data_IF_208354791507
#
_entry.id   IF_208354791507
#
_cell.length_a   1.000
_cell.length_b   1.000
_cell.length_c   1.000
_cell.angle_alpha   90.00
_cell.angle_beta   90.00
_cell.angle_gamma   90.00
#
_symmetry.space_group_name_H-M   'P 1'
#
loop_
_entity.id
_entity.type
_entity.pdbx_description
1 polymer ?
#
# COMPACT_ATOMS: atom_id res chain seq x y z
N UNK A 1 23.62 17.17 3.26
CA UNK A 1 22.29 16.60 2.49
C UNK A 1 21.44 17.98 2.03
N UNK A 2 21.39 18.31 1.10
CA UNK A 2 20.11 19.80 1.12
C UNK A 2 18.92 18.69 1.77
N UNK A 3 18.22 18.83 2.29
CA UNK A 3 16.73 18.31 2.94
C UNK A 3 15.98 19.67 1.88
N UNK A 4 15.00 19.05 1.42
CA UNK A 4 14.08 19.87 0.53
C UNK A 4 12.85 19.73 1.00
N UNK A 5 12.35 21.08 1.58
CA UNK A 5 10.80 20.97 2.43
C UNK A 5 9.85 20.80 1.25
N UNK A 6 8.65 20.05 1.61
CA UNK A 6 7.59 19.95 0.86
C UNK A 6 6.65 20.39 1.51
N UNK A 7 5.30 21.14 1.33
CA UNK A 7 4.19 21.32 1.69
C UNK A 7 3.16 21.28 0.91
N UNK A 8 3.03 20.69 -0.05
CA UNK A 8 2.08 20.65 -1.13
C UNK A 8 2.33 19.92 -2.23
N UNK A 9 1.56 18.93 -2.86
CA UNK A 9 1.66 18.10 -4.35
C UNK A 9 2.28 19.08 -5.23
N UNK A 10 1.69 20.30 -5.51
CA UNK A 10 2.36 21.28 -6.77
C UNK A 10 4.43 21.69 -6.10
N UNK A 11 4.33 21.77 -5.19
CA UNK A 11 5.99 21.73 -4.88
C UNK A 11 6.12 20.56 -4.91
N UNK A 12 6.19 19.59 -4.62
CA UNK A 12 6.44 18.02 -4.93
C UNK A 12 6.83 17.81 -6.43
N UNK A 13 5.70 18.11 -7.28
CA UNK A 13 5.68 18.06 -8.83
C UNK A 13 6.89 19.10 -9.45
N UNK A 14 7.35 20.76 -8.76
CA UNK A 14 8.23 20.60 -9.33
C UNK A 14 9.61 20.70 -8.62
N UNK A 15 9.70 19.81 -7.35
CA UNK A 15 11.30 19.66 -7.25
C UNK A 15 11.24 17.76 -7.78
N UNK A 16 10.56 17.72 -8.27
CA UNK A 16 10.57 16.32 -9.15
C UNK A 16 10.95 16.55 -10.78
N UNK A 17 10.22 17.90 -11.17
CA UNK A 17 10.73 18.48 -12.67
C UNK A 17 11.95 18.84 -12.67
N UNK A 18 12.42 19.58 -11.80
CA UNK A 18 13.77 19.96 -11.39
C UNK A 18 14.82 19.39 -11.11
N UNK A 19 14.87 17.69 -10.82
CA UNK A 19 15.91 16.78 -11.23
C UNK A 19 15.00 15.74 -12.47
N UNK A 20 13.90 15.86 -13.02
CA UNK A 20 14.03 15.05 -14.45
C UNK A 20 14.65 15.58 -15.66
N UNK A 21 16.14 16.21 -15.26
CA UNK A 21 16.86 16.34 -16.37
C UNK A 21 17.50 14.94 -17.19
N UNK A 22 16.72 14.52 -18.85
CA UNK A 22 17.26 13.83 -19.19
C UNK A 22 16.79 12.33 -19.09
N UNK A 23 17.32 10.79 -19.03
CA UNK A 23 17.04 9.74 -19.03
C UNK A 23 16.77 9.41 -17.46
N UNK A 24 17.15 10.08 -16.81
CA UNK A 24 17.58 9.58 -15.62
C UNK A 24 16.12 9.53 -15.13
N UNK A 25 16.11 7.63 -14.39
CA UNK A 25 15.03 6.52 -13.79
C UNK A 25 15.18 6.85 -12.41
N UNK A 26 13.84 7.10 -11.61
CA UNK A 26 14.47 7.23 -10.08
C UNK A 26 13.06 6.00 -9.34
N UNK A 27 13.72 5.64 -8.40
CA UNK A 27 12.73 4.88 -7.22
C UNK A 27 12.50 5.56 -6.06
N UNK A 28 11.44 5.69 -5.54
CA UNK A 28 10.71 6.22 -4.73
C UNK A 28 10.42 5.72 -3.31
N UNK A 29 10.88 5.72 -2.08
CA UNK A 29 10.01 5.27 -0.97
C UNK A 29 9.35 6.29 0.04
N UNK A 30 7.86 6.37 0.26
CA UNK A 30 7.72 7.35 1.60
C UNK A 30 7.92 6.56 2.66
N UNK A 31 8.27 7.29 3.74
CA UNK A 31 8.24 7.52 5.12
C UNK A 31 7.57 7.86 5.50
N UNK A 32 6.46 7.82 6.61
CA UNK A 32 5.91 8.31 7.30
C UNK A 32 6.70 9.29 8.57
N UNK A 33 7.88 8.77 8.91
CA UNK A 33 8.47 9.79 10.03
C UNK A 33 10.12 9.48 9.13
N UNK A 34 10.58 11.37 9.25
CA UNK A 34 11.69 11.46 8.05
C UNK A 34 12.73 11.03 8.94
N UNK A 35 12.77 10.27 10.11
CA UNK A 35 13.89 10.06 11.03
C UNK A 35 14.33 8.64 10.59
N UNK A 36 12.95 8.18 10.29
CA UNK A 36 13.49 6.26 9.67
C UNK A 36 14.43 6.13 9.06
N UNK A 37 15.26 4.89 9.06
CA UNK A 37 16.39 4.85 8.31
C UNK A 37 15.59 4.09 7.41
N UNK A 38 16.28 4.17 5.95
CA UNK A 38 15.35 3.40 4.67
C UNK A 38 15.74 1.77 5.03
N UNK A 39 15.14 0.91 5.65
CA UNK A 39 15.52 -0.61 6.29
C UNK A 39 14.74 -1.27 5.53
N UNK A 40 15.11 -2.72 5.69
CA UNK A 40 14.45 -3.89 5.80
C UNK A 40 13.86 -3.86 6.77
N UNK A 41 12.52 -4.92 6.71
CA UNK A 41 11.97 -4.99 8.55
C UNK A 41 12.73 -6.64 8.96
N UNK A 42 13.18 -7.01 8.13
CA UNK A 42 14.10 -8.31 8.50
C UNK A 42 15.13 -7.53 9.72
N UNK A 43 15.71 -6.63 9.05
CA UNK A 43 16.49 -5.61 9.75
C UNK A 43 16.34 -4.97 11.15
N UNK A 44 15.18 -3.78 10.77
CA UNK A 44 14.31 -3.71 12.43
C UNK A 44 14.08 -4.82 13.21
N UNK A 45 14.12 -6.08 12.64
CA UNK A 45 13.38 -7.14 13.25
C UNK A 45 14.49 -8.03 14.31
N UNK A 46 15.98 -7.58 13.67
CA UNK A 46 16.88 -8.13 14.58
C UNK A 46 17.77 -7.26 15.32
N UNK A 47 17.30 -5.93 15.47
CA UNK A 47 17.84 -5.10 15.95
C UNK A 47 16.71 -4.47 17.79
N UNK A 48 17.17 -3.58 18.18
CA UNK A 48 16.77 -3.80 19.48
C UNK A 48 16.35 -2.97 19.66
N UNK A 49 16.70 -1.72 18.93
CA UNK A 49 16.27 -0.09 18.96
C UNK A 49 16.13 -0.09 17.12
N UNK A 50 14.66 -0.84 16.61
CA UNK A 50 14.30 -0.40 15.29
C UNK A 50 14.35 1.35 14.71
N UNK A 51 14.54 2.27 16.26
CA UNK A 51 14.25 3.74 15.36
C UNK A 51 15.94 4.47 15.44
N UNK A 52 16.89 3.31 15.77
CA UNK A 52 18.26 3.70 15.77
C UNK A 52 19.37 3.68 14.57
N UNK A 53 19.05 4.42 13.44
CA UNK A 53 19.93 3.88 12.11
C UNK A 53 21.26 3.43 11.99
N UNK A 54 21.84 3.32 13.57
CA UNK A 54 23.13 2.77 13.75
C UNK A 54 22.93 1.10 13.96
N UNK A 55 22.20 0.94 14.70
CA UNK A 55 22.17 -0.45 14.96
C UNK A 55 21.26 -1.12 13.17
N UNK A 56 20.87 -0.46 13.18
CA UNK A 56 19.91 -1.34 12.03
C UNK A 56 21.17 -1.30 10.78
N UNK A 57 22.31 -0.12 10.15
CA UNK A 57 22.97 -0.28 9.75
C UNK A 57 24.54 -1.28 10.20
N UNK A 58 24.70 -1.28 11.17
CA UNK A 58 25.15 -2.38 11.83
C UNK A 58 24.69 -4.15 11.97
N UNK A 59 23.73 -4.07 11.47
CA UNK A 59 22.97 -5.82 11.57
C UNK A 59 23.96 -6.52 10.46
N UNK A 60 24.91 -7.62 10.96
CA UNK A 60 26.00 -8.27 10.31
C UNK A 60 24.80 -9.07 9.30
N UNK A 61 25.32 -8.91 8.18
CA UNK A 61 24.98 -9.67 7.05
C UNK A 61 24.55 -11.18 7.13
N UNK A 62 25.68 -12.12 8.40
CA UNK A 62 25.37 -13.23 8.56
C UNK A 62 24.25 -13.55 9.26
N UNK A 63 24.19 -12.39 10.44
CA UNK A 63 22.40 -12.83 10.96
C UNK A 63 21.61 -12.37 9.65
N UNK A 64 21.71 -11.60 8.82
CA UNK A 64 20.60 -11.19 8.42
C UNK A 64 20.38 -12.27 7.59
N UNK A 65 21.07 -12.65 6.87
CA UNK A 65 20.98 -14.02 5.84
C UNK A 65 20.36 -15.16 6.46
N UNK A 66 21.26 -15.68 7.76
CA UNK A 66 20.79 -16.64 8.41
C UNK A 66 19.58 -16.42 8.75
N UNK A 67 18.67 -15.45 9.22
CA UNK A 67 17.24 -14.99 9.25
C UNK A 67 16.29 -15.55 8.71
N UNK A 68 16.54 -14.79 7.16
CA UNK A 68 15.92 -15.21 5.79
C UNK A 68 16.18 -16.77 5.65
N UNK A 69 16.99 -17.32 5.55
CA UNK A 69 17.04 -18.57 5.05
C UNK A 69 16.35 -19.47 6.22
N UNK A 70 16.49 -19.34 7.55
CA UNK A 70 15.52 -19.72 8.39
C UNK A 70 14.02 -19.48 8.14
N UNK A 71 13.64 -18.35 7.62
CA UNK A 71 12.21 -17.50 7.37
C UNK A 71 11.67 -18.82 6.33
N UNK A 72 12.67 -18.95 4.97
CA UNK A 72 12.29 -19.66 4.14
C UNK A 72 12.20 -20.78 3.91
N UNK A 73 12.77 -21.57 4.91
CA UNK A 73 13.05 -22.91 5.37
C UNK A 73 11.31 -23.51 6.36
N UNK A 74 11.31 -22.82 7.24
CA UNK A 74 10.22 -22.84 7.40
C UNK A 74 9.20 -22.95 7.17
N UNK A 75 8.92 -21.64 6.59
CA UNK A 75 8.17 -21.57 5.74
C UNK A 75 8.02 -23.16 4.59
N UNK A 76 8.60 -23.01 3.96
CA UNK A 76 8.59 -24.55 3.01
C UNK A 76 8.52 -25.67 3.76
N UNK A 77 9.18 -25.79 4.70
CA UNK A 77 8.62 -27.34 5.80
C UNK A 77 7.96 -27.48 6.42
N UNK A 78 6.95 -26.32 6.82
CA UNK A 78 5.83 -26.63 7.27
C UNK A 78 4.54 -26.29 6.53
N UNK A 79 4.81 -26.28 4.87
CA UNK A 79 4.18 -25.96 3.74
C UNK A 79 2.67 -24.57 3.68
N UNK A 80 3.73 -23.62 4.33
CA UNK A 80 3.56 -22.09 4.52
C UNK A 80 3.61 -21.44 2.96
N UNK A 81 3.01 -22.23 1.98
CA UNK A 81 3.28 -21.94 0.66
C UNK A 81 1.85 -21.01 0.01
N UNK A 82 1.74 -19.69 -0.33
CA UNK A 82 0.52 -19.06 -0.59
C UNK A 82 0.54 -19.53 -2.21
N UNK A 83 -0.63 -19.09 -2.65
CA UNK A 83 -1.34 -19.80 -4.09
C UNK A 83 -0.29 -19.11 -4.73
N UNK A 84 0.08 -19.72 -5.83
CA UNK A 84 1.23 -19.52 -7.10
C UNK A 84 2.42 -19.57 -6.99
N UNK A 85 3.00 -20.31 -5.18
CA UNK A 85 4.39 -20.43 -4.76
C UNK A 85 4.26 -22.10 -4.03
N UNK A 86 5.51 -22.61 -4.88
CA UNK A 86 5.63 -24.12 -4.95
C UNK A 86 6.95 -24.37 -4.22
N UNK A 87 7.66 -25.84 -3.73
CA UNK A 87 8.57 -26.06 -3.30
C UNK A 87 10.11 -25.62 -4.06
N UNK A 88 9.95 -25.27 -5.32
CA UNK A 88 10.76 -24.93 -6.26
C UNK A 88 10.52 -23.67 -6.81
N UNK A 89 9.99 -22.88 -6.20
CA UNK A 89 9.95 -21.52 -6.44
C UNK A 89 10.80 -20.53 -5.79
N UNK A 90 11.25 -19.49 -6.57
CA UNK A 90 12.53 -18.80 -6.40
C UNK A 90 12.35 -18.20 -5.06
N UNK A 91 13.42 -18.15 -3.95
CA UNK A 91 13.26 -17.60 -2.47
C UNK A 91 12.90 -16.02 -3.06
N UNK A 92 13.23 -15.43 -3.53
CA UNK A 92 12.70 -14.22 -3.62
C UNK A 92 10.66 -13.94 -3.80
N UNK A 93 10.68 -14.69 -4.72
CA UNK A 93 8.79 -15.07 -4.40
C UNK A 93 8.74 -15.18 -3.44
N UNK A 94 8.48 -16.02 -2.68
CA UNK A 94 8.06 -16.94 -1.49
C UNK A 94 8.26 -15.52 -0.91
N UNK A 95 9.78 -14.68 -0.59
CA UNK A 95 9.55 -13.79 0.77
C UNK A 95 8.82 -12.43 0.33
N UNK A 96 8.38 -12.37 -1.31
CA UNK A 96 7.87 -11.79 -1.67
C UNK A 96 6.44 -11.39 -0.71
N UNK A 97 5.79 -12.52 -0.99
CA UNK A 97 4.36 -13.25 -0.50
C UNK A 97 4.21 -12.81 0.51
N UNK A 98 5.77 -13.70 1.63
CA UNK A 98 5.50 -13.40 3.07
C UNK A 98 5.25 -11.97 3.51
N UNK A 99 6.20 -10.99 2.63
CA UNK A 99 6.12 -9.35 3.42
C UNK A 99 4.92 -9.45 2.76
N UNK A 100 4.35 -9.25 1.71
CA UNK A 100 2.89 -9.45 1.76
C UNK A 100 1.51 -9.58 2.71
N UNK A 101 1.84 -10.35 3.23
CA UNK A 101 1.50 -10.74 4.58
C UNK A 101 2.07 -10.77 5.81
N UNK A 102 2.72 -9.91 6.24
CA UNK A 102 3.19 -8.69 7.29
C UNK A 102 4.89 -9.34 7.74
N UNK A 103 5.33 -10.90 7.06
CA UNK A 103 6.17 -11.21 7.39
C UNK A 103 7.50 -10.21 7.15
N UNK A 104 8.41 -10.21 8.16
CA UNK A 104 10.11 -9.71 8.14
C UNK A 104 10.92 -10.05 7.60
N UNK A 105 11.19 -9.35 6.13
CA UNK A 105 11.84 -9.67 5.06
C UNK A 105 13.11 -8.80 4.63
N UNK A 106 14.17 -9.45 4.08
CA UNK A 106 15.12 -8.50 3.26
C UNK A 106 15.14 -7.39 2.27
N UNK A 107 13.03 -7.45 1.73
CA UNK A 107 12.92 -6.74 0.79
C UNK A 107 12.30 -5.05 1.04
N UNK A 108 13.28 -4.34 0.90
CA UNK A 108 13.10 -3.10 1.18
C UNK A 108 12.00 -2.63 -0.12
N UNK A 109 10.75 -1.66 0.58
CA UNK A 109 9.58 -1.36 -0.86
C UNK A 109 9.97 0.26 -1.26
N UNK A 110 10.26 -0.06 -2.68
CA UNK A 110 9.57 1.29 -3.29
C UNK A 110 8.83 1.25 -4.66
N UNK A 111 8.80 2.07 -4.98
CA UNK A 111 7.78 2.25 -6.19
C UNK A 111 8.10 3.14 -7.36
N UNK A 112 7.77 2.76 -7.95
CA UNK A 112 7.84 3.60 -10.23
C UNK A 112 7.48 4.77 -9.76
N UNK A 113 6.48 5.14 -8.82
CA UNK A 113 5.23 6.13 -9.02
C UNK A 113 5.95 7.40 -8.01
N UNK A 114 5.91 8.56 -7.97
CA UNK A 114 6.58 9.33 -6.99
C UNK A 114 5.34 9.98 -5.87
N UNK A 115 4.17 9.78 -6.55
CA UNK A 115 2.68 10.47 -5.86
C UNK A 115 2.17 9.23 -4.68
N UNK A 116 2.50 7.63 -5.38
CA UNK A 116 2.26 6.39 -4.71
C UNK A 116 3.51 6.51 -2.87
N UNK A 117 4.54 6.94 -3.08
CA UNK A 117 5.65 7.50 -1.86
C UNK A 117 4.94 8.53 -1.55
N UNK A 118 4.80 9.32 -1.89
CA UNK A 118 4.25 10.93 -1.49
C UNK A 118 3.17 10.19 -0.42
N UNK A 119 1.87 9.56 -0.97
CA UNK A 119 1.06 9.05 -0.16
C UNK A 119 1.44 8.25 1.27
N UNK A 120 2.10 7.43 0.99
CA UNK A 120 3.17 6.42 2.31
C UNK A 120 3.54 7.81 3.02
N UNK A 121 4.02 8.35 3.00
CA UNK A 121 4.66 9.85 3.58
C UNK A 121 4.35 10.30 4.36
N UNK A 122 2.77 10.63 3.56
CA UNK A 122 1.54 11.18 4.58
C UNK A 122 0.87 10.37 5.46
N UNK A 123 0.32 9.20 4.91
CA UNK A 123 -0.96 7.96 5.46
C UNK A 123 -0.98 8.01 6.89
N UNK A 124 0.43 7.76 7.60
CA UNK A 124 0.98 7.33 8.98
C UNK A 124 1.47 8.48 9.45
N UNK A 125 1.54 8.51 10.65
CA UNK A 125 2.42 9.24 11.97
C UNK A 125 2.15 10.81 11.72
N UNK A 126 0.73 10.74 11.51
CA UNK A 126 0.07 11.81 11.19
C UNK A 126 0.65 13.54 11.92
N UNK A 127 1.60 13.48 12.90
CA UNK A 127 2.23 14.23 13.86
C UNK A 127 3.46 14.56 13.49
N UNK A 128 4.06 13.61 12.72
CA UNK A 128 5.79 13.92 12.54
C UNK A 128 5.74 14.10 11.45
N UNK A 129 6.83 14.68 11.00
CA UNK A 129 7.41 14.90 9.80
C UNK A 129 7.42 13.79 8.54
N UNK A 130 7.04 13.57 7.59
CA UNK A 130 7.52 12.32 6.71
C UNK A 130 8.43 12.50 5.97
N UNK A 131 8.72 11.69 4.66
CA UNK A 131 9.51 11.58 4.05
C UNK A 131 9.57 10.82 2.69
N UNK A 132 10.01 11.53 1.37
CA UNK A 132 10.06 10.58 0.41
C UNK A 132 11.41 10.29 -0.18
N UNK A 133 12.10 9.57 0.19
CA UNK A 133 13.67 8.95 -0.46
C UNK A 133 13.44 8.75 -1.40
N UNK A 134 14.30 9.13 -2.93
CA UNK A 134 14.72 8.94 -3.96
C UNK A 134 15.88 8.38 -4.09
N UNK A 135 15.93 7.49 -4.92
CA UNK A 135 17.06 6.40 -5.73
C UNK A 135 17.08 6.88 -7.05
N UNK A 136 18.34 6.71 -7.36
CA UNK A 136 18.62 6.50 -8.60
C UNK A 136 19.14 5.18 -8.99
N UNK A 137 17.40 4.63 -10.16
CA UNK A 137 17.50 2.91 -10.70
C UNK A 137 18.82 2.75 -10.99
N UNK A 138 20.04 3.76 -11.67
CA UNK A 138 21.27 3.66 -11.95
C UNK A 138 22.10 3.60 -10.95
N UNK A 139 22.14 3.13 -9.34
CA UNK A 139 22.60 2.98 -8.19
C UNK A 139 22.30 1.61 -7.73
N UNK A 140 21.18 1.04 -8.94
CA UNK A 140 21.20 -0.73 -8.72
C UNK A 140 21.67 -1.27 -9.89
N UNK A 141 21.66 -2.85 -9.05
CA UNK A 141 21.61 -3.79 -10.41
C UNK A 141 19.96 -4.51 -10.33
N UNK A 142 19.79 -4.48 -11.83
CA UNK A 142 18.29 -4.98 -11.84
C UNK A 142 17.81 -6.47 -12.19
N UNK A 143 17.35 -6.90 -11.96
CA UNK A 143 16.73 -8.05 -11.72
C UNK A 143 15.76 -8.39 -12.74
N UNK A 144 16.18 -8.46 -13.99
CA UNK A 144 15.34 -7.74 -15.29
C UNK A 144 14.20 -9.15 -15.50
N UNK A 145 14.67 -10.59 -14.92
CA UNK A 145 13.84 -12.10 -15.30
C UNK A 145 13.70 -12.63 -14.11
N UNK A 146 12.70 -13.87 -14.59
CA UNK A 146 12.58 -14.83 -13.53
C UNK A 146 13.58 -15.68 -13.60
N UNK A 147 14.62 -15.97 -14.85
CA UNK A 147 16.06 -17.04 -14.82
C UNK A 147 16.97 -16.06 -14.41
N UNK A 148 16.63 -14.68 -13.56
CA UNK A 148 17.79 -14.20 -12.83
C UNK A 148 18.31 -14.31 -11.66
N UNK A 149 16.37 -15.12 -11.22
CA UNK A 149 16.41 -15.61 -9.37
C UNK A 149 16.59 -17.21 -9.88
N UNK A 150 15.54 -18.01 -10.75
CA UNK A 150 15.55 -19.54 -10.38
C UNK A 150 16.56 -20.05 -9.59
N UNK A 151 17.66 -19.46 -10.08
CA UNK A 151 18.81 -20.46 -9.89
C UNK A 151 19.89 -20.06 -8.64
N UNK A 152 19.41 -19.13 -7.60
CA UNK A 152 19.69 -18.07 -6.68
C UNK A 152 19.54 -18.41 -5.28
N UNK A 153 20.50 -18.49 -4.35
CA UNK A 153 19.79 -18.45 -3.12
C UNK A 153 19.87 -17.45 -2.49
N UNK A 154 18.82 -17.18 -1.59
CA UNK A 154 18.66 -15.81 -0.83
C UNK A 154 20.16 -15.03 -0.73
N UNK A 155 20.76 -16.15 0.01
CA UNK A 155 22.13 -15.58 0.20
C UNK A 155 23.44 -14.70 -1.02
N UNK A 156 23.17 -15.47 -2.12
CA UNK A 156 23.28 -14.94 -3.45
C UNK A 156 23.63 -13.22 -3.65
N UNK A 157 22.22 -12.65 -3.12
CA UNK A 157 22.27 -11.38 -3.20
C UNK A 157 22.44 -10.30 -2.20
N UNK A 158 23.37 -10.95 -1.29
CA UNK A 158 23.81 -10.25 -0.15
C UNK A 158 25.58 -10.44 -0.18
N UNK A 159 25.85 -10.31 -1.19
CA UNK A 159 27.42 -11.13 -1.80
C UNK A 159 27.99 -9.20 -2.08
N UNK A 160 28.84 -8.92 -1.05
CA UNK A 160 29.24 -7.57 -1.44
C UNK A 160 28.63 -6.56 -1.15
N UNK A 161 28.98 -5.22 -1.85
CA UNK A 161 27.63 -3.82 -1.88
C UNK A 161 27.39 -4.14 -2.69
N UNK A 162 26.40 -4.92 -3.33
CA UNK A 162 25.67 -4.73 -4.61
C UNK A 162 24.23 -4.48 -3.86
N UNK A 163 23.65 -3.53 -4.30
CA UNK A 163 22.12 -3.12 -4.49
C UNK A 163 21.68 -3.53 -5.72
N UNK A 164 20.52 -4.93 -5.49
CA UNK A 164 19.69 -4.81 -6.38
C UNK A 164 18.56 -4.33 -6.39
N UNK A 165 17.63 -4.33 -7.51
CA UNK A 165 15.98 -3.80 -7.55
C UNK A 165 15.44 -4.96 -8.61
N UNK A 166 14.37 -5.56 -7.78
CA UNK A 166 13.77 -6.52 -8.47
C UNK A 166 12.00 -6.09 -8.20
N UNK A 167 11.57 -5.96 -9.99
CA UNK A 167 9.59 -6.07 -10.01
C UNK A 167 9.49 -7.86 -10.13
N UNK A 168 8.96 -7.50 -8.79
CA UNK A 168 7.88 -9.07 -8.46
C UNK A 168 7.18 -9.26 -10.14
N UNK A 169 6.95 -10.60 -10.79
CA UNK A 169 5.51 -10.26 -11.90
C UNK A 169 4.84 -10.47 -11.11
N UNK A 170 3.71 -9.75 -11.17
CA UNK A 170 2.47 -9.59 -11.01
C UNK A 170 1.77 -10.46 -10.29
N UNK A 171 2.52 -10.65 -8.38
CA UNK A 171 2.12 -11.48 -7.74
C UNK A 171 1.24 -11.21 -6.93
N UNK A 172 0.30 -10.07 -7.52
CA UNK A 172 -1.10 -9.82 -6.43
C UNK A 172 -1.38 -8.38 -6.94
N UNK A 173 -2.95 -8.11 -6.98
CA UNK A 173 -3.37 -6.66 -7.54
C UNK A 173 -2.94 -5.71 -6.68
N UNK A 174 -2.29 -5.46 -5.46
CA UNK A 174 -1.51 -4.83 -4.63
C UNK A 174 -0.15 -4.09 -4.92
N UNK A 175 0.67 -5.35 -5.26
CA UNK A 175 2.18 -4.84 -5.97
C UNK A 175 1.82 -4.57 -7.09
N UNK A 176 0.74 -4.66 -8.02
CA UNK A 176 0.34 -4.01 -9.24
C UNK A 176 0.12 -2.58 -9.03
N UNK A 177 -1.00 -2.00 -8.12
CA UNK A 177 -1.24 -1.05 -7.79
C UNK A 177 -0.70 -0.06 -6.96
N UNK A 178 0.75 -0.44 -6.48
CA UNK A 178 1.48 0.28 -5.90
C UNK A 178 2.88 0.87 -6.52
N UNK A 179 2.78 -0.10 -7.80
CA UNK A 179 3.92 -0.15 -8.82
C UNK A 179 5.13 -0.34 -7.73
N UNK A 180 4.90 -1.53 -7.31
CA UNK A 180 6.35 -1.90 -6.36
C UNK A 180 7.80 -2.60 -7.18
N UNK A 181 8.45 -2.15 -6.47
CA UNK A 181 10.21 -2.68 -6.65
C UNK A 181 10.66 -3.01 -5.66
N UNK A 182 10.97 -3.88 -5.28
CA UNK A 182 11.74 -4.41 -3.98
C UNK A 182 13.31 -4.22 -4.43
N UNK A 183 13.93 -3.14 -3.16
CA UNK A 183 15.36 -3.00 -2.92
C UNK A 183 16.13 -3.93 -1.94
N UNK A 184 16.93 -4.88 -2.70
CA UNK A 184 17.45 -5.93 -1.11
C UNK A 184 19.45 -5.91 -1.57
N UNK A 185 19.79 -6.22 -0.42
CA UNK A 185 21.35 -6.91 -0.77
C UNK A 185 22.04 -5.73 0.37
N UNK A 186 21.35 -4.74 1.43
CA UNK A 186 21.54 -4.10 2.56
C UNK A 186 20.54 -4.55 3.85
N UNK A 187 20.96 -4.22 4.59
CA UNK A 187 19.79 -3.93 5.63
C UNK A 187 18.92 -2.62 5.58
N UNK A 188 19.79 -1.67 5.30
CA UNK A 188 19.29 -0.25 4.70
C UNK A 188 20.16 0.37 3.71
N UNK A 189 19.85 1.34 3.34
CA UNK A 189 20.25 1.95 1.71
C UNK A 189 20.45 3.05 2.35
N UNK A 190 22.26 3.45 2.33
CA UNK A 190 22.97 4.27 2.54
C UNK A 190 22.00 5.47 2.40
N UNK A 191 22.75 6.86 3.21
CA UNK A 191 21.64 7.65 3.38
C UNK A 191 22.16 8.63 2.13
N UNK A 192 23.58 8.59 1.81
CA UNK A 192 24.35 9.21 0.74
C UNK A 192 24.09 8.83 -0.38
N UNK A 193 23.18 7.70 -0.88
CA UNK A 193 22.87 7.15 -2.01
C UNK A 193 21.77 7.91 -2.41
N UNK A 194 20.75 8.21 -1.48
CA UNK A 194 19.41 8.79 -1.47
C UNK A 194 19.16 10.55 -1.45
N UNK A 195 18.26 10.67 -1.88
CA UNK A 195 18.02 12.20 -1.69
C UNK A 195 16.43 12.28 -1.15
N UNK A 196 15.79 13.12 0.13
CA UNK A 196 14.59 13.23 1.36
C UNK A 196 14.36 14.23 0.81
N UNK A 197 13.15 14.28 0.01
CA UNK A 197 12.14 15.65 0.41
C UNK A 197 11.23 15.13 1.85
N UNK A 198 11.40 15.98 2.59
CA UNK A 198 10.52 16.34 3.39
C UNK A 198 9.35 16.58 4.01
N UNK A 199 7.94 15.96 4.03
CA UNK A 199 6.69 16.47 3.95
C UNK A 199 6.51 16.69 5.52
N UNK A 200 6.25 18.13 5.53
CA UNK A 200 5.95 18.74 6.84
C UNK A 200 4.17 18.12 7.87
N UNK A 201 4.42 17.54 8.77
CA UNK A 201 3.63 17.51 9.56
C UNK A 201 2.36 17.91 9.29
N UNK A 202 2.10 19.39 9.30
CA UNK A 202 0.81 20.36 8.99
C UNK A 202 0.50 20.37 7.70
N UNK A 203 0.98 19.70 6.73
CA UNK A 203 0.43 19.54 5.67
C UNK A 203 0.07 18.25 5.28
N UNK A 204 0.51 17.22 5.54
CA UNK A 204 0.20 15.72 5.30
C UNK A 204 -1.44 15.70 4.88
N UNK A 205 -2.31 16.21 5.74
CA UNK A 205 -3.86 15.84 5.40
C UNK A 205 -4.49 16.60 3.77
N UNK A 206 -4.04 17.90 3.86
CA UNK A 206 -4.08 18.32 3.15
C UNK A 206 -3.49 17.95 0.92
N UNK A 207 -2.33 17.12 1.85
CA UNK A 207 -1.78 16.62 0.49
C UNK A 207 -2.51 15.29 -0.06
N UNK A 208 -2.71 14.60 1.16
CA UNK A 208 -3.99 13.18 1.62
C UNK A 208 -4.64 13.82 0.25
N UNK A 209 -6.00 14.68 0.87
CA UNK A 209 -7.04 14.98 0.24
C UNK A 209 -6.90 15.63 -1.16
N UNK A 210 -5.96 15.76 -1.60
CA UNK A 210 -5.67 16.10 -2.80
C UNK A 210 -5.31 14.98 -3.98
N UNK A 211 -4.02 14.29 -3.19
CA UNK A 211 -3.56 13.03 -3.35
C UNK A 211 -4.66 12.36 -4.09
N UNK A 212 -6.06 11.82 -3.00
CA UNK A 212 -7.17 11.19 -3.42
C UNK A 212 -8.16 11.94 -4.48
N UNK A 213 -8.54 13.48 -3.90
CA UNK A 213 -9.36 14.11 -5.30
C UNK A 213 -9.24 14.53 -6.17
N UNK A 214 -8.03 14.17 -6.57
CA UNK A 214 -7.00 14.69 -8.18
C UNK A 214 -6.01 13.39 -8.87
N UNK A 215 -5.70 12.67 -7.89
CA UNK A 215 -4.63 11.54 -8.49
C UNK A 215 -5.78 10.52 -8.52
N UNK A 216 -6.90 10.40 -7.62
CA UNK A 216 -7.57 9.16 -6.88
C UNK A 216 -6.63 7.64 -6.29
N UNK A 217 -5.66 8.16 -5.90
CA UNK A 217 -4.23 7.79 -4.35
C UNK A 217 -5.20 7.77 -3.34
N UNK A 218 -5.80 6.79 -3.29
CA UNK A 218 -6.39 6.34 -1.82
C UNK A 218 -5.94 4.95 -1.46
N UNK A 219 -6.11 4.68 0.34
CA UNK A 219 -6.14 3.31 0.78
C UNK A 219 -6.30 2.37 -0.11
N UNK A 220 -8.13 2.00 -0.08
CA UNK A 220 -8.28 1.35 -1.31
C UNK A 220 -8.04 1.33 -2.65
N UNK A 221 -7.44 1.90 -3.44
CA UNK A 221 -6.92 1.82 -4.75
C UNK A 221 -5.47 1.59 -4.18
N UNK A 222 -4.48 1.45 -3.50
CA UNK A 222 -3.13 1.16 -2.78
C UNK A 222 -3.42 -0.51 -2.34
N UNK A 223 -4.30 -0.83 -1.87
CA UNK A 223 -4.77 -1.84 -0.97
C UNK A 223 -5.49 -2.74 -1.50
N UNK A 224 -5.72 -2.85 -3.01
CA UNK A 224 -7.31 -3.24 -3.74
C UNK A 224 -6.76 -5.09 -3.17
N UNK A 225 -6.52 -6.00 -2.41
CA UNK A 225 -6.38 -7.18 -2.03
C UNK A 225 -7.68 -7.57 -0.64
N UNK A 226 -7.73 -8.48 -0.50
CA UNK A 226 -8.57 -8.86 0.42
C UNK A 226 -8.25 -8.41 1.84
N UNK A 227 -6.76 -9.13 2.53
CA UNK A 227 -6.22 -7.88 3.68
C UNK A 227 -6.45 -6.98 3.40
N UNK A 228 -6.22 -6.00 2.58
CA UNK A 228 -6.45 -4.12 2.36
C UNK A 228 -7.79 -4.01 2.88
N UNK A 229 -9.13 -4.76 1.97
CA UNK A 229 -9.95 -4.67 2.18
C UNK A 229 -10.77 -4.71 3.68
N UNK A 230 -10.36 -5.52 4.12
CA UNK A 230 -10.26 -6.03 5.93
C UNK A 230 -10.14 -4.94 6.82
N UNK A 231 -8.55 -4.16 6.47
CA UNK A 231 -8.15 -3.26 7.15
C UNK A 231 -8.41 -1.89 6.92
N UNK A 232 -8.96 -1.39 5.41
CA UNK A 232 -9.76 -0.46 5.59
C UNK A 232 -11.60 -0.57 6.18
N UNK A 233 -11.82 -1.81 6.63
CA UNK A 233 -13.02 -1.62 6.89
C UNK A 233 -12.94 -2.32 8.73
N UNK A 234 -11.96 -2.35 8.84
CA UNK A 234 -11.32 -2.81 10.34
C UNK A 234 -12.27 -2.29 11.79
N UNK A 235 -12.36 -2.93 12.33
CA UNK A 235 -13.72 -3.06 13.55
C UNK A 235 -13.55 -1.17 14.62
N UNK A 236 -12.01 -1.10 14.38
CA UNK A 236 -11.84 0.46 15.06
C UNK A 236 -12.01 1.54 13.81
N UNK A 237 -12.31 1.21 12.93
CA UNK A 237 -12.78 2.13 11.80
C UNK A 237 -14.11 2.76 11.70
N UNK A 238 -14.11 3.99 11.91
CA UNK A 238 -15.52 4.56 11.45
C UNK A 238 -16.73 4.15 9.98
N UNK A 239 -17.46 4.10 10.06
CA UNK A 239 -18.53 3.76 9.01
C UNK A 239 -19.20 5.04 8.76
N UNK A 240 -19.08 5.57 7.39
CA UNK A 240 -19.63 6.98 6.55
C UNK A 240 -21.20 5.99 6.14
N UNK A 241 -22.29 6.45 6.68
CA UNK A 241 -23.53 6.04 6.56
C UNK A 241 -24.13 6.65 5.30
N UNK A 242 -23.32 7.28 4.53
CA UNK A 242 -23.56 8.13 3.34
C UNK A 242 -23.39 6.64 2.55
N UNK A 243 -22.00 6.19 2.32
CA UNK A 243 -21.63 4.76 1.85
C UNK A 243 -22.81 4.12 1.90
N UNK A 244 -23.43 3.54 3.00
CA UNK A 244 -24.66 2.33 2.60
C UNK A 244 -25.87 3.33 2.00
N UNK A 245 -25.85 4.32 2.00
CA UNK A 245 -27.12 4.93 1.13
C UNK A 245 -26.76 5.12 -0.12
N UNK A 246 -25.01 5.38 -0.54
CA UNK A 246 -25.24 5.21 -2.29
C UNK A 246 -24.95 3.79 -2.30
N UNK A 247 -24.70 2.40 -1.99
CA UNK A 247 -25.19 1.48 -2.10
C UNK A 247 -26.49 0.93 -2.29
N UNK A 248 -27.34 1.31 -1.54
CA UNK A 248 -28.47 0.84 -1.48
C UNK A 248 -29.23 1.76 -2.67
N UNK A 249 -28.96 2.98 -3.47
CA UNK A 249 -29.44 3.86 -4.60
C UNK A 249 -29.06 2.61 -5.80
N UNK A 250 -27.87 2.49 -5.85
CA UNK A 250 -27.27 1.06 -6.49
C UNK A 250 -27.90 -0.09 -7.05
N UNK A 251 -28.43 -0.58 -5.40
CA UNK A 251 -29.46 -2.01 -5.46
C UNK A 251 -30.51 -0.90 -6.55
N UNK A 252 -30.81 -0.25 -5.99
CA UNK A 252 -32.67 0.16 -6.55
C UNK A 252 -32.18 0.05 -7.92
N UNK A 253 -31.27 1.14 -8.49
CA UNK A 253 -31.30 0.68 -10.17
C UNK A 253 -30.99 -0.84 -10.57
N UNK A 254 -30.27 -1.39 -9.64
CA UNK A 254 -29.46 -2.94 -10.82
C UNK A 254 -30.92 -4.00 -10.11
N UNK A 255 -31.84 -3.78 -9.24
CA UNK A 255 -32.77 -4.42 -8.76
C UNK A 255 -33.50 -5.40 -9.95
N UNK A 256 -33.82 -6.04 -10.37
CA UNK A 256 -34.58 -7.06 -11.77
C UNK A 256 -35.66 -7.51 -11.26
N UNK A 257 -36.45 -7.62 -9.57
CA UNK A 257 -37.14 -7.60 -9.64
C UNK A 257 -38.10 -6.84 -8.45
N UNK A 258 -39.49 -7.07 -8.40
CA UNK A 258 -40.02 -6.11 -7.34
C UNK A 258 -39.42 -6.37 -5.70
N UNK A 259 -39.16 -7.54 -5.20
CA UNK A 259 -38.88 -7.86 -4.17
C UNK A 259 -37.24 -7.37 -3.73
N UNK A 260 -36.39 -7.12 -4.73
CA UNK A 260 -35.64 -6.77 -4.30
C UNK A 260 -35.47 -5.62 -4.19
N UNK A 261 -36.49 -5.09 -5.13
CA UNK A 261 -36.52 -3.05 -5.35
C UNK A 261 -37.29 -2.59 -3.65
N UNK A 262 -38.40 -3.72 -3.26
CA UNK A 262 -38.83 -3.09 -1.83
C UNK A 262 -37.93 -3.03 -0.93
N UNK A 263 -36.80 -4.27 -1.24
CA UNK A 263 -35.53 -4.38 0.25
C UNK A 263 -35.00 -2.71 -0.15
N UNK A 264 -34.64 -2.94 -1.54
CA UNK A 264 -33.36 -1.92 -1.40
C UNK A 264 -33.97 -0.19 -1.42
N UNK A 265 -35.13 -0.14 -1.09
CA UNK A 265 -35.95 1.37 -0.95
C UNK A 265 -36.30 1.08 0.46
N UNK A 266 -36.34 0.57 1.02
CA UNK A 266 -36.65 0.40 2.58
C UNK A 266 -35.21 0.43 3.09
N UNK A 267 -34.37 -0.29 3.07
CA UNK A 267 -32.82 0.37 3.30
C UNK A 267 -32.41 1.21 3.30
N UNK A 268 -32.60 2.07 1.58
CA UNK A 268 -32.17 3.59 1.95
C UNK A 268 -32.98 4.17 2.83
N UNK A 269 -34.34 4.14 2.35
CA UNK A 269 -35.11 4.94 3.80
C UNK A 269 -34.53 5.07 5.00
N UNK A 270 -34.36 3.74 5.41
CA UNK A 270 -33.74 3.69 7.28
C UNK A 270 -32.59 4.83 6.92
N UNK A 271 -31.47 4.53 6.28
CA UNK A 271 -30.24 5.17 6.00
C UNK A 271 -30.45 6.69 5.89
N UNK A 272 -30.68 7.74 5.48
CA UNK A 272 -31.53 8.44 5.12
C UNK A 272 -32.21 8.76 6.54
N UNK A 273 -33.10 8.10 7.34
CA UNK A 273 -33.70 8.35 8.74
C UNK A 273 -32.35 8.43 9.93
N UNK A 274 -31.72 7.41 9.30
CA UNK A 274 -30.31 7.60 10.47
C UNK A 274 -29.39 8.53 10.86
N UNK A 275 -29.80 9.67 9.27
CA UNK A 275 -28.96 10.95 9.73
C UNK A 275 -29.92 12.18 9.11
N UNK A 276 -30.83 11.81 9.63
CA UNK A 276 -31.80 12.78 10.02
C UNK A 276 -32.74 13.79 8.87
N UNK A 277 -32.89 13.10 7.33
CA UNK A 277 -32.86 13.40 6.25
C UNK A 277 -34.48 12.71 6.17
N UNK A 278 -35.62 13.18 6.90
CA UNK A 278 -36.71 12.79 6.69
C UNK A 278 -37.74 12.88 5.61
N UNK A 279 -37.52 13.91 4.52
CA UNK A 279 -38.04 14.30 3.49
C UNK A 279 -37.61 12.66 3.13
N UNK A 280 -36.27 12.79 2.30
CA UNK A 280 -35.67 11.48 1.75
C UNK A 280 -36.33 10.16 1.93
N UNK A 281 -35.88 10.10 3.23
CA UNK A 281 -36.24 8.64 4.07
C UNK A 281 -38.45 8.31 3.42
N UNK A 282 -39.21 9.39 3.57
CA UNK A 282 -40.31 9.21 3.65
C UNK A 282 -40.47 9.09 2.10
N UNK A 283 -39.77 9.61 0.88
CA UNK A 283 -39.72 9.26 -0.35
C UNK A 283 -39.64 7.84 -0.65
N UNK A 284 -38.59 7.23 -0.11
CA UNK A 284 -38.29 5.92 -0.35
C UNK A 284 -39.49 4.82 0.11
N UNK A 285 -39.45 5.22 1.30
CA UNK A 285 -40.66 4.15 1.64
C UNK A 285 -42.32 4.14 1.42
N UNK A 286 -42.11 5.25 0.74
CA UNK A 286 -43.61 5.56 -0.10
C UNK A 286 -43.16 4.89 -1.36
N UNK A 287 -42.42 4.45 -2.24
CA UNK A 287 -41.53 3.95 -3.36
C UNK A 287 -41.42 2.52 -2.94
N UNK A 288 -40.82 2.16 -1.86
CA UNK A 288 -41.15 0.56 -1.35
C UNK A 288 -42.70 0.05 -1.14
N UNK A 289 -43.23 1.29 -0.59
CA UNK A 289 -44.83 0.50 -0.40
C UNK A 289 -45.59 1.04 -1.25
N UNK A 290 -45.61 1.39 -2.34
CA UNK A 290 -46.28 1.07 -3.54
C UNK A 290 -45.64 -0.13 -4.46
N UNK A 291 -44.74 -0.51 -4.79
CA UNK A 291 -44.43 -1.59 -5.30
C UNK A 291 -44.42 -3.00 -4.47
N UNK A 292 -44.76 -2.80 -2.61
CA UNK A 292 -44.96 -4.05 -2.35
C UNK A 292 -46.71 -4.11 -2.73
N UNK A 293 -47.46 -3.30 -2.47
CA UNK A 293 -48.77 -3.35 -2.78
C UNK A 293 -49.23 -3.56 -4.72
N UNK A 294 -48.48 -3.60 -5.71
CA UNK A 294 -48.72 -3.66 -6.66
C UNK A 294 -48.48 -5.69 -6.52
N UNK A 295 -47.32 -5.95 -5.93
CA UNK A 295 -46.84 -7.08 -5.38
C UNK A 295 -48.17 -8.34 -5.22
N UNK A 296 -48.77 -7.21 -4.16
CA UNK A 296 -49.88 -7.82 -3.53
C UNK A 296 -51.36 -8.30 -4.01
N UNK A 297 -51.52 -7.76 -5.78
CA UNK A 297 -52.62 -7.12 -6.21
C UNK A 297 -53.56 -6.36 -6.06
N UNK A 298 -53.17 -5.52 -5.00
CA UNK A 298 -53.62 -4.18 -4.16
C UNK A 298 -53.67 -3.26 -5.02
N UNK A 299 -54.08 -3.15 -6.03
CA UNK A 299 -54.21 -1.55 -7.05
C UNK A 299 -55.29 -0.78 -6.32
N UNK A 300 -54.58 0.77 -5.85
CA UNK A 300 -55.47 1.74 -6.17
C UNK A 300 -56.47 2.02 -7.46
#
# INVERSE_FOLDING_TARGET
MSETIITSVAEFHEQLRQRATGAAVFLYRGQAEAAWPVSCSAARRLTKDPADPLEIENVSFRTLIGYLEFLIARAKMRGFLPPGIDMTSPDLELLAQLQHQGAATGLIDFTRQPHVALWFACNEARAEDGAVAVLARSATEEIGSRGDIENRTIQSFYQGDTLWSWEPAALGNRIVAQSSVFVLGVPAVASDMMEKFIVRAESKDDILAQLESVYGISEEMLFSDFPGFAVANAANKSFDINDSMTYWLEQIERATDDAAKVTAHSACGLAYADIGDDEKAQVQYVAARRIAERMQGLSD
#
